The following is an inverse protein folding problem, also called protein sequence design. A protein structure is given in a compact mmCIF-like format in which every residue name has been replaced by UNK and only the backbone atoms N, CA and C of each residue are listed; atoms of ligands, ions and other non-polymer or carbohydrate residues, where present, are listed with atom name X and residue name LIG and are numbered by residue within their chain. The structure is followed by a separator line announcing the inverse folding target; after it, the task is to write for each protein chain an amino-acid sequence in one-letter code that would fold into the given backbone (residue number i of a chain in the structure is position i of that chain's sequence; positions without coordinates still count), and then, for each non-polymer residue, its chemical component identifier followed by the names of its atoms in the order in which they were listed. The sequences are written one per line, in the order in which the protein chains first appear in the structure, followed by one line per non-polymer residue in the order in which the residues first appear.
data_IF_411040864053
#
_entry.id   IF_411040864053
#
_cell.length_a   1.000
_cell.length_b   1.000
_cell.length_c   1.000
_cell.angle_alpha   90.00
_cell.angle_beta   90.00
_cell.angle_gamma   90.00
#
_symmetry.space_group_name_H-M   'P 1'
#
loop_
_entity.id
_entity.type
_entity.pdbx_description
1 polymer ?
#
# COMPACT_ATOMS: atom_id res chain seq x y z
N UNK A 1 43.51 14.82 14.60
CA UNK A 1 42.52 14.73 13.93
C UNK A 1 41.52 14.38 14.93
N UNK A 2 40.81 15.06 16.16
CA UNK A 2 40.11 14.53 16.97
C UNK A 2 38.73 13.51 16.96
N UNK A 3 38.71 12.63 17.31
CA UNK A 3 37.83 11.73 17.65
C UNK A 3 36.03 12.70 17.67
N UNK A 4 36.16 13.28 18.51
CA UNK A 4 35.01 14.21 18.34
C UNK A 4 34.47 15.10 17.15
N UNK A 5 35.40 15.33 16.07
CA UNK A 5 35.26 15.77 14.91
C UNK A 5 34.20 14.75 14.17
N UNK A 6 34.53 13.68 14.08
CA UNK A 6 34.30 12.41 13.06
C UNK A 6 32.99 11.85 13.67
N UNK A 7 32.38 12.82 15.27
CA UNK A 7 31.26 12.20 15.50
C UNK A 7 30.19 13.17 15.19
N UNK A 8 30.38 14.55 15.21
CA UNK A 8 29.80 15.50 14.41
C UNK A 8 29.41 15.23 13.12
N UNK A 9 30.46 15.12 12.36
CA UNK A 9 30.31 14.22 10.87
C UNK A 9 29.50 13.20 10.71
N UNK A 10 29.16 12.21 11.99
CA UNK A 10 28.26 11.22 11.35
C UNK A 10 27.19 11.17 11.84
N UNK A 11 27.02 12.29 12.75
CA UNK A 11 25.15 13.07 13.02
C UNK A 11 24.94 13.69 12.15
N UNK A 12 25.99 14.75 11.37
CA UNK A 12 25.22 15.32 10.04
C UNK A 12 24.20 14.34 8.88
N UNK A 13 24.92 13.00 8.84
CA UNK A 13 24.72 12.30 8.09
C UNK A 13 23.23 11.72 8.10
N UNK A 14 22.51 11.93 9.67
CA UNK A 14 21.08 11.24 9.96
C UNK A 14 20.56 12.23 10.07
N UNK A 15 19.42 13.13 8.96
CA UNK A 15 18.83 13.94 9.35
C UNK A 15 17.89 13.81 7.68
N UNK A 16 17.40 12.77 7.16
CA UNK A 16 16.14 13.16 6.82
C UNK A 16 15.41 11.63 6.29
N UNK A 17 15.06 10.90 7.91
CA UNK A 17 13.36 9.50 7.60
C UNK A 17 12.55 10.27 6.97
N UNK A 18 12.46 11.51 6.96
CA UNK A 18 10.80 12.30 6.28
C UNK A 18 10.81 12.27 4.71
N UNK A 19 9.55 11.86 4.31
CA UNK A 19 9.79 12.28 2.85
C UNK A 19 9.71 13.19 1.83
N UNK A 20 11.09 13.88 2.06
CA UNK A 20 11.76 15.34 1.66
C UNK A 20 12.24 14.62 0.18
N UNK A 21 12.42 15.63 -0.70
CA UNK A 21 12.53 14.63 -2.03
C UNK A 21 13.57 14.58 -2.46
N UNK A 22 14.92 14.88 -1.41
CA UNK A 22 16.17 14.05 -1.46
C UNK A 22 15.87 13.02 -1.13
N UNK A 23 15.06 12.54 0.11
CA UNK A 23 15.16 11.09 0.35
C UNK A 23 14.59 10.25 -0.55
N UNK A 24 13.29 10.88 -1.49
CA UNK A 24 12.84 9.93 -2.54
C UNK A 24 13.99 9.97 -3.25
N UNK A 25 14.54 10.76 -3.87
CA UNK A 25 15.54 10.83 -4.61
C UNK A 25 16.30 9.65 -4.34
N UNK A 26 17.65 9.79 -3.17
CA UNK A 26 18.16 9.20 -3.08
C UNK A 26 17.79 7.24 -2.73
N UNK A 27 16.71 6.95 -2.18
CA UNK A 27 15.56 5.87 -2.43
C UNK A 27 15.65 4.95 -3.69
N UNK A 28 15.56 5.80 -4.88
CA UNK A 28 15.51 5.83 -6.02
C UNK A 28 16.83 5.86 -7.04
N UNK A 29 17.70 5.89 -6.14
CA UNK A 29 19.74 6.46 -6.57
C UNK A 29 19.99 5.28 -6.98
N UNK A 30 19.26 4.34 -6.72
CA UNK A 30 19.49 2.80 -7.07
C UNK A 30 19.69 3.01 -8.43
N UNK A 31 20.96 2.29 -9.25
CA UNK A 31 20.63 2.04 -11.08
C UNK A 31 19.32 1.32 -11.20
N UNK A 32 18.64 2.29 -11.37
CA UNK A 32 17.15 2.19 -12.36
C UNK A 32 18.35 2.08 -13.56
N UNK A 33 18.42 0.48 -14.17
CA UNK A 33 18.70 0.16 -15.66
C UNK A 33 17.58 0.66 -16.33
N UNK A 34 17.70 1.93 -17.27
CA UNK A 34 16.84 2.39 -18.50
C UNK A 34 16.69 0.68 -19.17
N UNK A 35 15.76 0.48 -19.39
CA UNK A 35 14.80 -0.38 -20.04
C UNK A 35 15.98 -0.12 -21.91
N UNK A 36 16.61 -0.95 -22.00
CA UNK A 36 18.03 -0.44 -23.29
C UNK A 36 16.97 -0.14 -24.85
N UNK A 37 17.37 0.44 -25.67
CA UNK A 37 16.42 0.64 -26.93
C UNK A 37 15.94 -0.56 -27.49
N UNK A 38 14.90 -0.35 -27.70
CA UNK A 38 13.96 -1.85 -28.06
C UNK A 38 14.67 -2.37 -29.33
N UNK A 39 15.28 -1.94 -30.32
CA UNK A 39 16.02 -2.13 -31.22
C UNK A 39 17.09 -2.87 -30.92
N UNK A 40 18.04 -3.03 -29.79
CA UNK A 40 18.61 -4.01 -28.86
C UNK A 40 18.24 -5.10 -28.19
N UNK A 41 16.93 -5.19 -28.25
CA UNK A 41 16.42 -6.34 -27.43
C UNK A 41 16.17 -7.91 -28.18
N UNK A 42 16.51 -8.60 -27.41
CA UNK A 42 16.43 -10.17 -28.39
C UNK A 42 15.38 -10.67 -27.57
N UNK A 43 14.11 -10.50 -28.44
CA UNK A 43 12.97 -10.98 -28.07
C UNK A 43 12.65 -12.42 -28.81
N UNK A 44 12.68 -13.49 -28.18
CA UNK A 44 12.29 -14.91 -28.38
C UNK A 44 11.17 -15.09 -29.50
N UNK A 45 10.67 -15.40 -30.53
CA UNK A 45 9.94 -15.57 -31.55
C UNK A 45 8.17 -16.36 -30.36
N UNK A 46 8.62 -17.06 -29.63
CA UNK A 46 7.16 -17.20 -28.67
C UNK A 46 6.87 -16.24 -27.90
N UNK A 47 7.45 -15.29 -27.46
CA UNK A 47 6.93 -13.68 -26.38
C UNK A 47 6.48 -12.56 -27.75
N UNK A 48 7.14 -12.63 -28.98
CA UNK A 48 6.93 -11.86 -30.20
C UNK A 48 5.40 -12.19 -30.87
N UNK A 49 5.03 -13.65 -30.67
CA UNK A 49 3.66 -14.32 -31.26
C UNK A 49 2.86 -14.19 -29.93
N UNK A 50 2.89 -13.39 -29.05
CA UNK A 50 2.08 -13.24 -28.08
C UNK A 50 1.06 -12.28 -27.70
N UNK A 51 0.26 -12.02 -28.37
CA UNK A 51 -1.46 -11.01 -28.51
C UNK A 51 -1.76 -11.26 -27.07
N UNK A 52 -1.09 -9.67 -26.53
CA UNK A 52 -1.85 -9.32 -25.18
C UNK A 52 -3.08 -8.48 -25.39
N UNK A 53 -4.18 -9.32 -25.02
CA UNK A 53 -5.49 -8.60 -24.76
C UNK A 53 -5.52 -7.93 -23.65
N UNK A 54 -6.47 -6.69 -23.33
CA UNK A 54 -6.82 -6.30 -22.40
C UNK A 54 -7.68 -7.41 -21.43
N UNK A 55 -7.75 -7.24 -20.29
CA UNK A 55 -8.09 -8.02 -19.20
C UNK A 55 -9.76 -7.90 -19.77
N UNK A 56 -10.28 -9.08 -19.76
CA UNK A 56 -11.70 -9.32 -20.02
C UNK A 56 -12.83 -9.23 -18.48
N UNK A 57 -13.50 -7.87 -19.14
CA UNK A 57 -14.36 -7.45 -17.73
C UNK A 57 -14.13 -6.21 -17.84
N UNK A 58 -15.75 -5.48 -17.55
CA UNK A 58 -15.98 -4.18 -17.44
C UNK A 58 -16.25 -3.88 -16.14
N UNK A 59 -15.09 -2.50 -15.21
CA UNK A 59 -15.39 -1.95 -14.29
C UNK A 59 -17.13 -1.99 -13.84
N UNK A 60 -18.10 -2.18 -13.25
CA UNK A 60 -19.20 -1.92 -13.09
C UNK A 60 -19.70 0.19 -12.97
N UNK A 61 -20.21 0.39 -13.62
CA UNK A 61 -20.42 1.88 -13.49
C UNK A 61 -21.08 2.20 -12.10
N UNK A 62 -20.89 2.93 -11.83
CA UNK A 62 -21.52 3.96 -10.62
C UNK A 62 -20.42 3.86 -9.22
N UNK A 63 -21.05 3.93 -8.09
CA UNK A 63 -20.16 4.26 -6.56
C UNK A 63 -19.81 2.35 -6.14
N UNK A 64 -18.23 2.56 -6.21
CA UNK A 64 -18.08 1.06 -5.37
C UNK A 64 -18.69 0.83 -4.24
N UNK A 65 -19.07 -0.42 -3.68
CA UNK A 65 -19.10 -0.71 -2.76
C UNK A 65 -19.15 -0.14 -1.38
N UNK A 66 -20.30 0.31 -0.66
CA UNK A 66 -19.45 0.24 1.31
C UNK A 66 -18.99 -0.66 2.16
N UNK A 67 -19.59 -1.90 1.36
CA UNK A 67 -18.65 -2.93 2.03
C UNK A 67 -17.56 -3.60 1.14
N UNK A 68 -16.31 -3.45 1.99
CA UNK A 68 -15.02 -3.76 1.24
C UNK A 68 -15.14 -5.23 0.82
N UNK A 69 -14.30 -6.23 -0.19
CA UNK A 69 -14.31 -7.49 -0.90
C UNK A 69 -13.48 -7.92 0.03
N UNK A 70 -13.02 -8.94 0.69
CA UNK A 70 -11.81 -9.38 0.94
C UNK A 70 -11.08 -9.90 0.07
N UNK A 71 -9.65 -10.04 0.24
CA UNK A 71 -8.47 -11.23 -0.91
C UNK A 71 -8.81 -12.46 -0.69
N UNK A 72 -8.56 -12.99 -1.28
CA UNK A 72 -8.35 -14.61 -1.42
C UNK A 72 -7.46 -14.91 0.07
N UNK A 73 -7.75 -15.42 1.30
CA UNK A 73 -6.97 -16.37 2.42
C UNK A 73 -7.58 -14.91 3.30
N UNK A 74 -8.24 -13.70 3.01
CA UNK A 74 -8.28 -13.45 4.12
C UNK A 74 -10.28 -13.74 4.71
N UNK A 75 -10.07 -13.31 5.77
CA UNK A 75 -11.15 -13.84 7.04
C UNK A 75 -12.53 -12.52 7.09
N UNK A 76 -13.62 -12.52 6.45
CA UNK A 76 -14.71 -11.60 6.37
C UNK A 76 -14.64 -11.48 8.06
N UNK A 77 -14.27 -10.60 8.60
CA UNK A 77 -14.26 -10.31 10.05
C UNK A 77 -15.82 -9.34 10.37
N UNK A 78 -16.56 -10.19 10.61
CA UNK A 78 -18.07 -9.01 11.50
C UNK A 78 -17.75 -8.10 12.57
N UNK A 79 -17.54 -6.87 12.84
CA UNK A 79 -17.60 -6.02 13.98
C UNK A 79 -18.80 -6.35 14.37
N UNK A 80 -18.55 -6.56 15.98
CA UNK A 80 -19.59 -6.87 16.72
C UNK A 80 -19.76 -5.41 17.21
N UNK A 81 -21.27 -5.02 17.55
CA UNK A 81 -21.70 -3.47 18.54
C UNK A 81 -20.99 -3.67 19.47
N UNK A 82 -20.06 -2.80 20.23
CA UNK A 82 -19.49 -2.74 21.22
C UNK A 82 -20.16 -2.57 22.45
N UNK A 83 -21.39 -2.26 22.73
CA UNK A 83 -22.58 -2.13 23.82
C UNK A 83 -22.89 -3.62 23.47
N UNK A 84 -23.77 -4.33 22.85
CA UNK A 84 -25.01 -5.18 22.82
C UNK A 84 -24.28 -6.32 22.33
N UNK A 85 -23.17 -6.39 21.59
CA UNK A 85 -22.47 -7.34 20.77
C UNK A 85 -23.14 -8.18 20.00
N UNK A 86 -24.12 -7.44 19.29
CA UNK A 86 -24.95 -8.30 18.22
C UNK A 86 -24.33 -7.33 16.60
N UNK A 87 -24.95 -8.03 15.77
CA UNK A 87 -24.27 -7.34 13.94
C UNK A 87 -25.02 -6.69 13.78
N UNK A 88 -24.45 -6.22 12.67
CA UNK A 88 -25.11 -5.43 11.35
C UNK A 88 -25.18 -3.87 11.99
N UNK A 89 -25.04 -2.96 12.94
CA UNK A 89 -24.81 -2.14 13.42
C UNK A 89 -23.62 -1.55 14.46
N UNK A 90 -23.28 -0.69 14.74
CA UNK A 90 -22.59 0.18 15.36
C UNK A 90 -23.10 0.87 16.69
N UNK A 91 -22.26 0.84 17.78
CA UNK A 91 -22.36 1.58 19.03
C UNK A 91 -23.73 2.61 19.10
N UNK A 92 -23.05 3.22 17.93
CA UNK A 92 -23.80 4.70 17.71
C UNK A 92 -24.80 5.04 17.58
N UNK A 93 -25.77 3.63 16.00
CA UNK A 93 -26.83 3.36 15.78
C UNK A 93 -27.44 2.35 16.96
N UNK A 94 -26.44 1.56 17.66
CA UNK A 94 -27.28 0.76 18.57
C UNK A 94 -28.69 1.50 19.78
N UNK A 95 -29.50 0.78 19.51
CA UNK A 95 -31.11 0.73 20.40
C UNK A 95 -30.97 -0.14 21.36
N UNK A 96 -29.87 -0.53 21.98
CA UNK A 96 -29.87 -1.03 23.34
C UNK A 96 -29.38 -0.53 24.61
N UNK A 97 -29.77 -0.52 25.42
CA UNK A 97 -29.99 0.64 26.93
C UNK A 97 -28.36 0.56 27.14
N UNK A 98 -27.70 1.92 27.42
CA UNK A 98 -26.83 2.13 27.95
C UNK A 98 -26.50 1.44 29.22
N UNK A 99 -25.98 0.30 29.34
CA UNK A 99 -25.40 -0.16 30.79
C UNK A 99 -24.81 1.11 31.73
N UNK A 100 -24.93 1.10 32.74
CA UNK A 100 -24.76 2.30 33.25
C UNK A 100 -23.37 2.20 34.57
N UNK A 101 -23.10 0.78 34.23
CA UNK A 101 -22.13 0.04 35.00
C UNK A 101 -20.86 -0.35 34.62
N UNK A 102 -19.64 0.35 34.89
CA UNK A 102 -17.96 0.14 34.65
C UNK A 102 -18.15 -0.32 36.46
#
# INVERSE_FOLDING_TARGET
MNLRMLMYLLHALAACNLPCRHAIATAYAGSIYPVGPMQEWDVPDDVQCVVVLPPKGRKPSGRPPKKRRPSEGEEIVHRKCGRCKGLGHNRQKCKAPISLTD
#
